data_IF_771248908947
#
_entry.id   IF_771248908947
#
_cell.length_a   1.000
_cell.length_b   1.000
_cell.length_c   1.000
_cell.angle_alpha   90.00
_cell.angle_beta   90.00
_cell.angle_gamma   90.00
#
_symmetry.space_group_name_H-M   'P 1'
#
loop_
_entity.id
_entity.type
_entity.pdbx_description
1 polymer ?
#
# COMPACT_ATOMS: atom_id res chain seq x y z
N UNK A 1 28.66 -6.83 -5.47
CA UNK A 1 26.88 -5.80 -5.84
C UNK A 1 27.36 -4.68 -5.34
N UNK A 2 28.04 -4.00 -4.99
CA UNK A 2 28.08 -2.77 -4.70
C UNK A 2 28.22 -1.47 -5.68
N UNK A 3 28.19 -1.78 -6.75
CA UNK A 3 27.87 -0.91 -8.20
C UNK A 3 26.33 -0.63 -7.99
N UNK A 4 25.41 -2.02 -8.51
CA UNK A 4 24.20 -1.72 -8.46
C UNK A 4 23.42 -1.50 -7.42
N UNK A 5 23.90 -1.47 -6.18
CA UNK A 5 23.62 -1.21 -4.54
C UNK A 5 23.54 0.84 -4.92
N UNK A 6 24.85 1.05 -5.09
CA UNK A 6 24.91 2.34 -4.96
C UNK A 6 24.16 3.45 -6.22
N UNK A 7 23.51 2.94 -7.30
CA UNK A 7 22.97 3.21 -8.89
C UNK A 7 21.54 3.38 -8.02
N UNK A 8 21.30 2.11 -7.09
CA UNK A 8 19.62 2.33 -6.28
C UNK A 8 19.43 3.64 -5.53
N UNK A 9 20.49 3.37 -4.59
CA UNK A 9 20.37 4.66 -3.39
C UNK A 9 20.67 6.15 -4.41
N UNK A 10 21.09 6.36 -5.33
CA UNK A 10 21.28 7.34 -6.52
C UNK A 10 20.09 7.49 -6.91
N UNK A 11 19.32 6.76 -7.69
CA UNK A 11 18.02 6.08 -8.25
C UNK A 11 16.94 6.99 -7.10
N UNK A 12 16.81 6.95 -6.22
CA UNK A 12 15.70 6.87 -4.56
C UNK A 12 15.98 8.21 -4.34
N UNK A 13 17.47 8.85 -3.86
CA UNK A 13 17.70 9.98 -3.57
C UNK A 13 16.92 11.18 -4.74
N UNK A 14 17.33 10.75 -6.80
CA UNK A 14 16.86 11.54 -7.49
C UNK A 14 15.44 11.38 -7.60
N UNK A 15 14.17 10.34 -7.88
CA UNK A 15 13.36 10.10 -7.53
C UNK A 15 12.52 11.10 -6.25
N UNK A 16 12.62 10.88 -5.20
CA UNK A 16 12.04 11.43 -4.03
C UNK A 16 12.64 13.13 -4.21
N UNK A 17 13.86 13.31 -5.17
CA UNK A 17 13.84 15.15 -5.80
C UNK A 17 13.00 15.43 -6.64
N UNK A 18 12.15 14.58 -7.12
CA UNK A 18 11.26 14.62 -8.65
C UNK A 18 11.96 15.08 -9.67
N UNK A 19 13.55 14.80 -10.16
CA UNK A 19 13.58 15.37 -11.01
C UNK A 19 13.93 14.59 -11.86
N UNK A 20 13.07 14.39 -12.80
CA UNK A 20 12.40 13.85 -13.91
C UNK A 20 13.54 13.52 -14.90
N UNK A 21 14.32 14.86 -15.51
CA UNK A 21 15.21 14.51 -16.57
C UNK A 21 16.13 13.62 -15.81
N UNK A 22 16.39 13.74 -14.82
CA UNK A 22 17.88 12.65 -14.07
C UNK A 22 17.22 11.51 -14.01
N UNK A 23 16.19 11.30 -13.98
CA UNK A 23 15.55 9.86 -13.81
C UNK A 23 15.18 9.19 -14.85
N UNK A 24 14.86 9.49 -16.05
CA UNK A 24 15.06 9.80 -17.55
C UNK A 24 16.35 8.90 -17.65
N UNK A 25 17.50 9.87 -17.89
CA UNK A 25 18.35 9.30 -18.07
C UNK A 25 18.73 8.11 -17.17
N UNK A 26 18.59 8.15 -15.90
CA UNK A 26 18.82 6.70 -14.97
C UNK A 26 18.79 5.77 -15.45
N UNK A 27 17.09 5.37 -16.39
CA UNK A 27 16.09 4.41 -16.67
C UNK A 27 16.20 3.75 -18.03
N UNK A 28 17.15 5.10 -18.59
CA UNK A 28 18.15 4.80 -20.22
C UNK A 28 19.53 4.19 -20.42
N UNK A 29 20.18 4.54 -18.94
CA UNK A 29 21.31 4.22 -18.62
C UNK A 29 21.20 2.64 -18.11
N UNK A 30 20.08 2.35 -17.03
CA UNK A 30 19.76 1.28 -16.13
C UNK A 30 18.49 0.47 -16.48
N UNK A 31 18.61 0.03 -17.36
CA UNK A 31 16.75 -0.21 -17.76
C UNK A 31 16.45 -1.49 -16.86
N UNK A 32 16.78 -2.24 -15.91
CA UNK A 32 16.92 -2.86 -15.29
C UNK A 32 16.24 -2.05 -14.05
N UNK A 33 16.31 -0.82 -13.95
CA UNK A 33 16.08 -0.05 -12.21
C UNK A 33 14.43 0.24 -12.69
N UNK A 34 13.96 0.40 -14.12
CA UNK A 34 12.36 0.54 -14.11
C UNK A 34 11.60 -1.04 -13.67
N UNK A 35 12.49 -2.17 -14.00
CA UNK A 35 11.55 -3.47 -13.84
C UNK A 35 11.90 -3.62 -12.17
N UNK A 36 12.81 -3.63 -10.97
CA UNK A 36 13.19 -3.25 -10.15
C UNK A 36 11.84 -2.00 -9.20
N UNK A 37 12.18 -1.05 -9.63
CA UNK A 37 11.05 0.25 -9.21
C UNK A 37 9.61 -0.24 -9.67
N UNK A 38 9.42 -0.70 -10.83
CA UNK A 38 7.98 -0.71 -11.02
C UNK A 38 7.47 -2.35 -9.94
N UNK A 39 8.36 -3.16 -10.01
CA UNK A 39 8.04 -4.28 -8.89
C UNK A 39 7.76 -3.95 -7.42
N UNK A 40 8.81 -2.86 -6.80
CA UNK A 40 8.22 -2.43 -5.81
C UNK A 40 7.35 -1.53 -5.31
N UNK A 41 7.06 -0.74 -6.30
CA UNK A 41 5.60 0.43 -6.45
C UNK A 41 4.56 -1.07 -6.59
N UNK A 42 3.93 -1.88 -7.10
CA UNK A 42 3.42 -2.76 -7.42
C UNK A 42 2.94 -3.34 -6.01
N UNK A 43 4.24 -3.61 -5.13
CA UNK A 43 4.12 -4.46 -3.65
C UNK A 43 3.77 -3.64 -2.80
N UNK A 44 4.30 -2.24 -2.88
CA UNK A 44 4.01 -1.22 -1.86
C UNK A 44 2.17 -1.39 -2.55
N UNK A 45 1.84 -0.80 -3.57
CA UNK A 45 0.54 -0.62 -4.01
C UNK A 45 -0.81 -1.78 -3.34
N UNK A 46 0.40 -3.05 -3.51
CA UNK A 46 -0.40 -4.35 -3.05
C UNK A 46 -1.09 -4.70 -1.33
N UNK A 47 0.07 -4.23 -0.72
CA UNK A 47 0.37 -3.67 0.55
C UNK A 47 -0.81 -2.78 1.09
N UNK A 48 -0.76 -1.63 0.50
CA UNK A 48 -1.54 -0.76 0.50
C UNK A 48 -3.29 -1.08 0.38
N UNK A 49 -3.06 -1.77 -0.32
CA UNK A 49 -5.23 -2.41 -1.23
C UNK A 49 -5.41 -3.23 0.27
N UNK A 50 -4.36 -4.29 0.66
CA UNK A 50 -4.64 -5.26 1.40
C UNK A 50 -4.83 -4.42 2.68
N UNK A 51 -4.13 -3.82 3.25
CA UNK A 51 -4.77 -3.01 4.40
C UNK A 51 -6.26 -2.02 4.08
N UNK A 52 -6.30 -1.05 3.08
CA UNK A 52 -7.55 -0.88 2.62
C UNK A 52 -8.62 -1.82 3.11
N UNK A 53 -8.28 -2.80 2.33
CA UNK A 53 -9.74 -4.08 2.52
C UNK A 53 -9.51 -4.53 3.68
N UNK A 54 -8.78 -4.76 4.40
CA UNK A 54 -8.83 -5.15 6.18
C UNK A 54 -9.66 -4.10 7.02
N UNK A 55 -9.20 -2.93 6.50
CA UNK A 55 -10.01 -1.65 7.19
C UNK A 55 -11.17 -1.81 6.72
N UNK A 56 -11.98 -2.43 5.17
CA UNK A 56 -13.10 -2.08 5.09
C UNK A 56 -14.22 -3.19 5.45
N UNK A 57 -13.24 -4.51 5.34
CA UNK A 57 -14.35 -5.61 6.15
C UNK A 57 -14.70 -5.07 7.66
N UNK A 58 -13.54 -4.50 8.55
CA UNK A 58 -13.79 -4.23 9.73
C UNK A 58 -14.38 -3.04 10.32
N UNK A 59 -15.24 -2.30 9.06
CA UNK A 59 -15.68 -1.47 9.64
C UNK A 59 -17.02 -1.60 9.12
N UNK A 60 -17.03 -1.92 8.05
CA UNK A 60 -18.77 -2.76 7.95
C UNK A 60 -19.45 -3.86 8.48
N UNK A 61 -18.29 -4.46 9.57
CA UNK A 61 -18.80 -5.24 10.56
C UNK A 61 -19.01 -4.67 11.53
N UNK A 62 -18.10 -3.31 12.06
CA UNK A 62 -18.21 -2.71 13.37
C UNK A 62 -19.33 -1.73 13.13
N UNK A 63 -19.53 -1.01 12.01
CA UNK A 63 -20.38 -0.31 11.97
C UNK A 63 -20.01 1.49 12.34
N UNK A 64 -18.47 1.38 12.31
CA UNK A 64 -17.56 2.60 12.96
C UNK A 64 -16.13 2.56 12.51
N UNK A 65 -15.12 3.18 13.38
CA UNK A 65 -14.02 3.49 13.03
C UNK A 65 -13.54 2.55 13.59
N UNK A 66 -12.51 1.96 13.21
CA UNK A 66 -12.10 0.50 13.20
C UNK A 66 -10.05 0.87 14.07
N UNK A 67 -9.63 0.35 14.75
CA UNK A 67 -8.48 0.24 15.46
C UNK A 67 -7.80 -0.39 14.79
N UNK A 68 -6.38 -0.53 14.95
CA UNK A 68 -5.01 -1.12 14.42
C UNK A 68 -4.92 -2.60 14.62
N UNK A 69 -5.53 -3.25 15.72
CA UNK A 69 -5.42 -4.62 16.23
C UNK A 69 -6.82 -4.99 15.32
N UNK A 70 -7.76 -4.58 15.18
CA UNK A 70 -8.87 -5.41 14.28
C UNK A 70 -8.49 -5.14 13.08
N UNK A 71 -7.83 -4.51 12.33
CA UNK A 71 -7.75 -4.36 10.85
C UNK A 71 -6.20 -5.72 10.99
N UNK A 72 -5.23 -5.50 11.92
CA UNK A 72 -4.33 -6.67 12.34
C UNK A 72 -4.93 -8.05 12.44
N UNK A 73 -6.15 -7.86 13.18
CA UNK A 73 -6.66 -9.31 13.55
C UNK A 73 -7.40 -9.62 11.31
N UNK A 74 -8.00 -8.85 11.36
CA UNK A 74 -8.79 -9.12 9.20
C UNK A 74 -7.65 -9.71 8.68
N UNK A 75 -6.25 -9.03 8.60
CA UNK A 75 -5.17 -8.77 7.83
C UNK A 75 -5.15 -10.84 7.91
N UNK A 76 -5.13 -10.98 9.58
CA UNK A 76 -4.28 -12.43 9.42
C UNK A 76 -5.60 -13.29 9.28
N UNK A 77 -6.43 -13.41 9.57
CA UNK A 77 -7.54 -14.36 9.71
C UNK A 77 -8.66 -14.55 7.64
N UNK A 78 -9.07 -12.97 7.13
CA UNK A 78 -9.31 -12.92 6.22
C UNK A 78 -8.48 -12.94 4.98
N UNK A 79 -7.31 -12.33 5.30
CA UNK A 79 -6.51 -12.64 4.10
C UNK A 79 -5.50 -13.00 4.36
N UNK A 80 -5.18 -14.18 5.51
CA UNK A 80 -3.96 -15.00 5.82
C UNK A 80 -2.54 -13.92 5.46
N UNK A 81 -2.72 -12.75 5.64
CA UNK A 81 -1.32 -12.12 5.89
C UNK A 81 -0.76 -11.23 7.02
N UNK A 82 0.63 -11.70 7.43
CA UNK A 82 1.09 -11.37 8.33
C UNK A 82 1.86 -9.93 8.47
N UNK A 83 1.03 -9.23 8.98
CA UNK A 83 1.95 -7.84 9.00
C UNK A 83 2.33 -7.11 10.32
N UNK A 84 3.47 -6.33 10.86
CA UNK A 84 3.59 -5.76 12.15
C UNK A 84 2.67 -4.47 12.14
N UNK A 85 2.22 -4.70 13.06
CA UNK A 85 1.44 -3.16 13.46
C UNK A 85 2.31 -1.66 13.31
N UNK A 86 3.59 -1.70 13.44
CA UNK A 86 4.35 -0.64 12.47
C UNK A 86 3.84 -0.06 10.97
N UNK A 87 4.26 -1.40 10.49
CA UNK A 87 3.93 -0.81 8.98
C UNK A 87 2.72 -1.07 8.88
N UNK A 88 1.66 -1.60 9.16
CA UNK A 88 0.61 -1.08 9.00
C UNK A 88 -0.02 0.00 9.03
N UNK A 89 0.57 0.52 10.47
CA UNK A 89 0.64 2.12 10.76
C UNK A 89 0.73 3.42 9.42
N UNK A 90 2.39 2.65 8.73
CA UNK A 90 3.39 3.50 8.11
C UNK A 90 1.89 3.83 7.06
N UNK A 91 1.38 2.41 6.76
CA UNK A 91 1.02 2.30 5.12
C UNK A 91 -0.57 3.31 5.60
N UNK A 92 -1.33 3.24 6.81
CA UNK A 92 -2.21 4.16 7.26
C UNK A 92 -2.09 5.42 6.62
N UNK A 93 -0.37 5.86 7.61
CA UNK A 93 -0.45 7.12 6.76
C UNK A 93 -0.11 7.73 5.26
N UNK A 94 0.46 6.90 4.89
CA UNK A 94 0.46 6.79 3.25
C UNK A 94 -0.57 7.29 2.95
N UNK A 95 -1.62 6.53 3.05
CA UNK A 95 -3.01 6.00 2.57
C UNK A 95 -3.59 7.42 3.36
N UNK A 96 -3.56 7.95 4.31
CA UNK A 96 -4.48 8.95 5.07
C UNK A 96 -3.81 9.91 3.96
N UNK A 97 -2.72 10.14 3.61
CA UNK A 97 -1.73 11.40 2.84
C UNK A 97 -2.47 11.44 1.64
N UNK A 98 -2.72 10.62 0.73
CA UNK A 98 -3.80 10.34 -0.23
C UNK A 98 -4.77 10.25 -0.29
N UNK A 99 -5.68 10.58 0.55
CA UNK A 99 -7.09 10.68 0.92
C UNK A 99 -7.82 9.72 0.89
N UNK A 100 -7.47 8.31 1.04
CA UNK A 100 -8.02 7.25 1.18
C UNK A 100 -8.48 6.98 2.56
N UNK A 101 -8.09 7.35 3.37
CA UNK A 101 -8.86 6.59 4.97
C UNK A 101 -8.82 8.00 5.90
N UNK A 102 -9.45 8.25 6.47
CA UNK A 102 -9.22 9.84 7.78
C UNK A 102 -9.56 8.59 9.08
N UNK A 103 -8.68 9.46 9.97
CA UNK A 103 -8.51 9.40 10.98
C UNK A 103 -10.16 9.78 12.13
N UNK A 104 -10.13 9.66 13.00
CA UNK A 104 -11.94 9.77 13.74
C UNK A 104 -10.81 9.39 15.64
N UNK A 105 -11.33 10.25 16.51
CA UNK A 105 -11.11 9.98 17.86
C UNK A 105 -11.09 8.90 18.45
N UNK A 106 -11.50 7.36 17.46
CA UNK A 106 -11.19 6.24 18.18
C UNK A 106 -10.83 5.17 17.15
N UNK A 107 -10.53 6.00 16.09
CA UNK A 107 -9.51 4.40 14.75
C UNK A 107 -9.81 5.43 13.40
N UNK A 108 -9.83 4.28 12.44
CA UNK A 108 -9.41 5.06 11.01
C UNK A 108 -10.61 4.30 10.31
N UNK A 109 -10.75 5.00 9.34
CA UNK A 109 -11.95 5.01 8.96
C UNK A 109 -11.81 5.64 6.99
N UNK A 110 -13.04 4.24 6.27
CA UNK A 110 -12.37 4.61 4.79
C UNK A 110 -13.07 6.08 4.31
N UNK A 111 -12.46 6.55 3.35
CA UNK A 111 -12.90 7.53 2.63
C UNK A 111 -14.01 7.11 1.55
N UNK A 112 -14.39 7.79 0.66
CA UNK A 112 -15.45 6.86 -0.75
C UNK A 112 -14.33 6.86 -1.46
N UNK A 113 -13.42 7.32 -1.92
CA UNK A 113 -12.16 6.89 -2.65
C UNK A 113 -11.57 5.37 -2.03
N UNK A 114 -11.53 5.72 -1.02
CA UNK A 114 -10.24 4.39 -0.05
C UNK A 114 -11.72 3.05 -0.09
N UNK A 115 -12.92 3.11 -0.13
CA UNK A 115 -13.95 1.90 -0.33
C UNK A 115 -14.02 2.16 -1.45
N UNK A 116 -14.00 2.64 -2.39
CA UNK A 116 -14.12 2.01 -4.08
C UNK A 116 -12.48 0.97 -4.03
N UNK A 117 -11.60 2.01 -3.64
CA UNK A 117 -10.13 0.89 -3.88
C UNK A 117 -10.42 -0.72 -3.11
N UNK A 118 -10.75 -0.31 -1.90
CA UNK A 118 -11.42 -1.33 -0.84
C UNK A 118 -12.30 -2.69 -1.93
N UNK A 119 -13.53 -2.12 -2.33
CA UNK A 119 -14.30 -2.85 -3.22
C UNK A 119 -13.72 -3.11 -4.80
N UNK A 120 -12.58 -2.67 -5.26
CA UNK A 120 -12.71 -3.05 -6.53
C UNK A 120 -11.58 -4.20 -6.07
N UNK A 121 -10.64 -4.09 -4.64
CA UNK A 121 -9.45 -5.27 -4.18
C UNK A 121 -10.23 -6.49 -3.83
N UNK A 122 -11.58 -6.27 -3.25
CA UNK A 122 -12.12 -7.40 -2.49
C UNK A 122 -12.93 -8.29 -3.89
N UNK A 123 -13.43 -7.47 -4.81
CA UNK A 123 -14.09 -8.01 -6.20
C UNK A 123 -13.09 -8.49 -6.64
N UNK A 124 -12.06 -8.10 -6.99
CA UNK A 124 -11.01 -9.05 -7.86
C UNK A 124 -10.13 -10.43 -7.12
N UNK A 125 -10.49 -10.27 -6.01
CA UNK A 125 -9.69 -11.62 -4.91
C UNK A 125 -11.09 -12.73 -4.39
N UNK A 126 -11.98 -12.11 -4.30
CA UNK A 126 -13.57 -13.12 -4.58
C UNK A 126 -13.83 -13.49 -5.66
N UNK A 127 -13.45 -13.31 -6.58
CA UNK A 127 -13.84 -14.25 -8.09
C UNK A 127 -12.88 -15.22 -8.06
N UNK A 128 -11.85 -15.24 -7.31
CA UNK A 128 -10.78 -16.36 -6.80
C UNK A 128 -11.24 -17.57 -6.20
N UNK A 129 -12.22 -16.73 -4.74
CA UNK A 129 -12.77 -17.83 -4.14
C UNK A 129 -14.00 -18.80 -5.00
N UNK A 130 -14.71 -18.04 -5.53
CA UNK A 130 -15.74 -18.95 -6.27
C UNK A 130 -15.58 -19.34 -7.81
N UNK A 131 -14.52 -19.26 -7.87
CA UNK A 131 -13.99 -20.05 -9.79
C UNK A 131 -13.25 -21.46 -8.96
#
# INVERSE_FOLDING_TARGET
MGRKKKIREEFEAVFQAGNEKKIKEMLDENPWLLDEVSSAMDENMLNQHQVIAALGVMEDDLGGPVMINDILTSLNLDFHIEQSEDKIKKILDDVLGLGLVKRESSGWVLTKEGGRICDDYLNRHLKDLIS
#
